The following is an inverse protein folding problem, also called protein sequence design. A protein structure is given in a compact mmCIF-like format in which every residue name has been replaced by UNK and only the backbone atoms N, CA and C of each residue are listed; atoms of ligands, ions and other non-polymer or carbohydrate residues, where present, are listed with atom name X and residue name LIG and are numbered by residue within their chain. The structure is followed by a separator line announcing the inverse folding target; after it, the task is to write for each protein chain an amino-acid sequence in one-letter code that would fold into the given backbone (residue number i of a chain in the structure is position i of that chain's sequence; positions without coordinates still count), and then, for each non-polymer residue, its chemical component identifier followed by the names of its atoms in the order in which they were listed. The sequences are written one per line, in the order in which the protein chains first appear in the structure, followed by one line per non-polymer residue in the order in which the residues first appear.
data_IF_456326289267
#
_entry.id   IF_456326289267
#
_cell.length_a   1.000
_cell.length_b   1.000
_cell.length_c   1.000
_cell.angle_alpha   90.00
_cell.angle_beta   90.00
_cell.angle_gamma   90.00
#
_symmetry.space_group_name_H-M   'P 1'
#
loop_
_entity.id
_entity.type
_entity.pdbx_description
1 polymer ?
#
# COMPACT_ATOMS: atom_id res chain seq x y z
N UNK A 1 17.14 -17.92 -23.49
CA UNK A 1 17.02 -16.57 -23.16
C UNK A 1 18.09 -15.79 -22.79
N UNK A 2 18.39 -14.69 -23.04
CA UNK A 2 19.44 -14.16 -22.68
C UNK A 2 18.98 -12.96 -21.53
N UNK A 3 19.72 -13.15 -20.37
CA UNK A 3 18.96 -12.19 -19.65
C UNK A 3 19.98 -11.27 -19.06
N UNK A 4 19.61 -10.03 -19.50
CA UNK A 4 20.50 -9.26 -19.34
C UNK A 4 20.60 -8.48 -17.42
N UNK A 5 22.06 -8.60 -17.00
CA UNK A 5 21.90 -8.44 -15.06
C UNK A 5 22.81 -7.35 -15.04
N UNK A 6 23.51 -6.46 -13.95
CA UNK A 6 24.05 -5.94 -14.10
C UNK A 6 25.59 -6.55 -13.90
N UNK A 7 25.85 -7.97 -13.99
CA UNK A 7 26.66 -8.35 -13.70
C UNK A 7 27.62 -9.27 -14.58
N UNK A 8 26.74 -8.77 -16.19
CA UNK A 8 26.93 -9.34 -17.25
C UNK A 8 25.58 -10.31 -18.14
N UNK A 9 25.90 -10.81 -18.84
CA UNK A 9 24.59 -11.71 -19.60
C UNK A 9 24.90 -13.07 -19.07
N UNK A 10 23.38 -13.52 -18.68
CA UNK A 10 23.20 -15.11 -18.12
C UNK A 10 22.48 -15.61 -19.65
N UNK A 11 22.88 -16.83 -19.68
CA UNK A 11 21.68 -17.60 -20.81
C UNK A 11 21.34 -18.52 -20.26
N UNK A 12 20.08 -18.67 -20.59
CA UNK A 12 19.31 -19.97 -19.24
C UNK A 12 18.10 -20.72 -20.76
N UNK A 13 17.65 -21.92 -20.60
CA UNK A 13 16.70 -22.33 -21.42
C UNK A 13 15.35 -21.82 -21.14
N UNK A 14 15.23 -22.11 -20.33
CA UNK A 14 13.66 -21.07 -19.51
C UNK A 14 14.28 -20.04 -18.33
N UNK A 15 13.27 -18.98 -18.14
CA UNK A 15 13.49 -18.10 -17.18
C UNK A 15 12.07 -18.10 -16.76
N UNK A 16 11.84 -17.56 -14.85
CA UNK A 16 10.32 -17.08 -14.62
C UNK A 16 10.90 -15.96 -13.74
N UNK A 17 9.44 -14.84 -14.04
CA UNK A 17 9.97 -13.75 -13.44
C UNK A 17 9.20 -13.74 -12.33
N UNK A 18 9.97 -13.13 -11.53
CA UNK A 18 9.22 -13.71 -9.78
C UNK A 18 9.65 -12.26 -8.94
N UNK A 19 9.98 -11.05 -9.60
CA UNK A 19 10.05 -9.75 -8.86
C UNK A 19 9.81 -8.99 -7.83
N UNK A 20 8.34 -9.64 -7.33
CA UNK A 20 7.13 -9.10 -6.99
C UNK A 20 6.34 -8.02 -7.66
N UNK A 21 5.42 -7.23 -6.73
CA UNK A 21 4.97 -5.63 -7.10
C UNK A 21 5.73 -4.94 -6.74
N UNK A 22 5.45 -3.46 -7.02
CA UNK A 22 5.62 -2.28 -6.71
C UNK A 22 4.64 -1.86 -6.05
N UNK A 23 4.55 -0.96 -4.95
CA UNK A 23 3.48 -0.22 -4.80
C UNK A 23 3.36 1.37 -5.80
N UNK A 24 2.37 1.59 -6.12
CA UNK A 24 2.10 2.85 -6.71
C UNK A 24 1.64 4.18 -6.31
N UNK A 25 2.39 5.15 -5.75
CA UNK A 25 1.91 6.40 -5.39
C UNK A 25 0.80 6.88 -5.98
N UNK A 26 -0.31 7.24 -5.46
CA UNK A 26 -1.41 8.87 -6.29
C UNK A 26 -0.51 10.16 -6.57
N UNK A 27 -0.36 10.75 -6.84
CA UNK A 27 0.48 12.29 -6.98
C UNK A 27 -0.88 12.67 -6.58
N UNK A 28 -0.69 13.47 -5.59
CA UNK A 28 -1.58 14.23 -4.76
C UNK A 28 -0.56 15.71 -4.29
N UNK A 29 -1.26 16.87 -4.41
CA UNK A 29 -1.10 18.05 -3.90
C UNK A 29 -0.38 17.74 -2.41
N UNK A 30 0.52 18.47 -2.29
CA UNK A 30 2.13 17.54 -0.72
C UNK A 30 2.56 16.42 -0.43
N UNK A 31 2.22 15.42 -1.68
CA UNK A 31 2.43 13.98 -1.66
C UNK A 31 3.99 13.40 -1.07
N UNK A 32 4.68 14.64 -1.38
CA UNK A 32 6.31 14.38 -1.03
C UNK A 32 6.72 15.49 -0.05
N UNK A 33 5.69 15.85 0.95
CA UNK A 33 6.17 16.56 2.20
C UNK A 33 6.29 15.25 2.78
N UNK A 34 7.86 16.03 4.01
CA UNK A 34 8.16 14.95 5.27
C UNK A 34 6.78 14.48 6.00
N UNK A 35 7.02 13.48 6.38
CA UNK A 35 5.57 12.53 6.65
C UNK A 35 5.01 12.04 5.74
N UNK A 36 4.93 12.07 4.49
CA UNK A 36 3.82 11.50 3.72
C UNK A 36 5.00 10.04 3.32
N UNK A 37 4.30 8.77 3.60
CA UNK A 37 4.99 7.85 2.93
C UNK A 37 3.82 7.01 2.23
N UNK A 38 3.97 5.76 1.16
CA UNK A 38 3.09 4.83 1.40
C UNK A 38 2.92 3.94 2.58
N UNK A 39 1.57 3.40 2.76
CA UNK A 39 1.28 2.60 3.41
C UNK A 39 2.15 1.82 3.40
N UNK A 40 2.83 0.59 2.26
CA UNK A 40 3.39 -0.78 2.66
C UNK A 40 5.11 0.11 2.93
N UNK A 41 5.80 1.20 3.26
CA UNK A 41 6.61 2.04 3.71
C UNK A 41 6.54 2.22 5.39
N UNK A 42 5.39 2.63 5.40
CA UNK A 42 4.70 3.00 6.99
C UNK A 42 5.13 1.39 7.56
N UNK A 43 4.43 0.67 6.89
CA UNK A 43 4.39 -0.93 7.24
C UNK A 43 5.57 -1.27 7.87
N UNK A 44 6.27 -1.42 6.73
CA UNK A 44 8.02 -1.77 6.87
C UNK A 44 8.74 -1.26 7.81
N UNK A 45 8.48 -0.06 8.20
CA UNK A 45 8.67 1.08 9.59
C UNK A 45 8.72 0.67 10.67
N UNK A 46 7.27 0.42 11.07
CA UNK A 46 6.57 0.09 11.89
C UNK A 46 7.07 -1.90 12.30
N UNK A 47 7.10 -2.76 11.26
CA UNK A 47 6.79 -4.12 11.45
C UNK A 47 8.75 -4.50 11.49
N UNK A 48 9.12 -4.06 10.78
CA UNK A 48 10.64 -4.50 10.52
C UNK A 48 11.78 -3.79 11.25
N UNK A 49 11.45 -2.94 11.33
CA UNK A 49 12.28 -1.62 11.51
C UNK A 49 12.37 -0.99 13.56
N UNK A 50 11.17 -1.47 13.69
CA UNK A 50 10.03 -1.02 14.89
C UNK A 50 10.38 0.31 15.23
N UNK A 51 10.42 1.18 13.89
CA UNK A 51 10.20 2.97 14.15
C UNK A 51 8.73 3.06 14.07
N UNK A 52 8.24 3.99 15.10
CA UNK A 52 6.95 4.52 14.53
C UNK A 52 6.69 5.41 14.19
N UNK A 53 6.16 5.51 12.84
CA UNK A 53 6.47 6.78 11.56
C UNK A 53 5.56 8.14 11.57
N UNK A 54 5.18 7.84 13.26
CA UNK A 54 4.23 9.12 13.66
C UNK A 54 3.45 9.04 15.07
N UNK A 55 3.12 9.80 15.60
CA UNK A 55 1.97 9.62 16.99
C UNK A 55 0.87 9.82 16.32
N UNK A 56 0.30 10.62 14.93
CA UNK A 56 -1.03 10.05 14.74
C UNK A 56 -0.89 10.62 12.93
N UNK A 57 -1.59 10.05 12.17
CA UNK A 57 -1.66 10.12 10.72
C UNK A 57 -3.10 9.77 9.76
N UNK A 58 -3.29 10.15 8.58
CA UNK A 58 -4.59 9.80 8.05
C UNK A 58 -4.06 9.01 6.93
N UNK A 59 -5.01 7.56 6.58
CA UNK A 59 -4.12 7.46 5.65
C UNK A 59 -4.99 7.53 4.03
N UNK A 60 -4.72 7.79 3.20
CA UNK A 60 -5.34 8.06 1.87
C UNK A 60 -5.37 6.76 0.65
N UNK A 61 -6.42 6.57 0.41
CA UNK A 61 -7.22 5.41 -0.11
C UNK A 61 -7.37 4.12 0.42
N UNK A 62 -8.49 3.64 -0.21
CA UNK A 62 -9.34 2.43 0.65
C UNK A 62 -9.15 0.99 -0.34
N UNK A 63 -8.33 0.31 0.80
CA UNK A 63 -8.76 -0.94 0.06
C UNK A 63 -8.00 -2.38 1.08
N UNK A 64 -8.24 -3.18 0.99
CA UNK A 64 -8.33 -4.19 2.49
C UNK A 64 -7.02 -4.21 2.65
N UNK A 65 -5.71 -4.41 2.03
CA UNK A 65 -4.28 -4.59 2.19
C UNK A 65 -4.54 -2.68 3.71
N UNK A 66 -4.97 -1.63 2.99
CA UNK A 66 -5.12 -0.52 3.80
C UNK A 66 -5.74 -0.67 5.34
N UNK A 67 -6.58 -1.88 5.14
CA UNK A 67 -7.15 -1.61 6.84
C UNK A 67 -6.81 -2.84 7.44
N UNK A 68 -6.06 -3.70 7.07
CA UNK A 68 -5.15 -4.94 7.62
C UNK A 68 -3.57 -3.64 8.23
N UNK A 69 -3.42 -2.75 7.24
CA UNK A 69 -1.99 -2.13 7.65
C UNK A 69 -2.50 -1.25 8.66
N UNK A 70 -4.29 -0.38 8.61
CA UNK A 70 -4.58 0.20 10.07
C UNK A 70 -4.58 -0.26 11.11
N UNK A 71 -5.03 -1.50 11.02
CA UNK A 71 -5.17 -2.14 12.26
C UNK A 71 -3.68 -2.55 13.20
N UNK A 72 -2.36 -2.86 11.94
CA UNK A 72 -1.06 -2.75 12.65
C UNK A 72 -0.30 -1.66 13.33
N UNK A 73 -0.84 -0.31 12.57
CA UNK A 73 -0.14 0.87 13.01
C UNK A 73 -0.80 1.28 14.33
N UNK A 74 -2.59 1.06 14.67
CA UNK A 74 -2.55 0.74 16.05
C UNK A 74 -2.14 -0.06 16.80
N UNK A 75 -2.02 -0.76 16.87
CA UNK A 75 -1.56 -2.07 17.67
C UNK A 75 -0.39 -1.57 18.00
N UNK A 76 0.80 -0.87 16.95
CA UNK A 76 2.03 -0.16 17.10
C UNK A 76 1.63 1.67 18.05
N UNK A 77 1.07 1.57 18.23
CA UNK A 77 0.35 2.66 19.16
C UNK A 77 0.50 4.49 18.34
N UNK A 78 -0.18 3.76 16.73
CA UNK A 78 -0.30 4.72 16.28
C UNK A 78 -1.89 5.33 15.98
N UNK A 79 -2.14 6.38 15.99
CA UNK A 79 -3.36 6.86 15.86
C UNK A 79 -3.81 7.10 14.13
N UNK A 80 -4.52 6.55 13.89
CA UNK A 80 -5.11 6.74 12.16
C UNK A 80 -6.65 7.37 12.93
N UNK A 81 -6.11 8.70 12.41
CA UNK A 81 -7.60 9.25 12.82
C UNK A 81 -8.65 9.13 11.54
N UNK A 82 -8.69 9.30 10.09
CA UNK A 82 -9.36 8.93 9.11
C UNK A 82 -8.48 8.10 7.68
N UNK A 83 -9.65 7.13 7.06
CA UNK A 83 -9.12 6.71 6.24
C UNK A 83 -9.97 7.21 4.65
N UNK A 84 -9.15 7.92 4.31
CA UNK A 84 -10.25 8.60 2.96
C UNK A 84 -10.16 8.50 1.35
N UNK A 85 -10.65 8.56 0.89
CA UNK A 85 -10.64 8.29 -1.10
C UNK A 85 -9.61 9.69 -1.33
N UNK A 86 -8.57 9.56 -2.44
CA UNK A 86 -7.82 10.10 -3.33
C UNK A 86 -8.79 11.26 -3.67
N UNK A 87 -8.80 12.23 -4.15
CA UNK A 87 -9.60 13.15 -5.31
C UNK A 87 -9.24 12.26 -6.40
N UNK A 88 -11.06 12.08 -6.86
CA UNK A 88 -11.02 12.20 -8.22
C UNK A 88 -10.58 12.85 -9.58
N UNK A 89 -9.86 11.76 -10.20
CA UNK A 89 -8.57 12.39 -10.87
C UNK A 89 -8.55 11.45 -11.92
N UNK A 90 -7.83 11.52 -12.94
CA UNK A 90 -7.52 10.47 -14.05
C UNK A 90 -6.10 10.15 -13.34
N UNK A 91 -5.17 10.48 -12.62
CA UNK A 91 -4.69 9.75 -11.49
C UNK A 91 -5.01 8.82 -10.44
N UNK A 92 -5.74 8.91 -9.86
CA UNK A 92 -6.54 8.44 -9.00
C UNK A 92 -6.97 7.15 -9.93
N UNK A 93 -7.80 7.54 -11.00
CA UNK A 93 -9.07 6.31 -11.49
C UNK A 93 -9.89 6.00 -10.68
N UNK A 94 -10.41 4.91 -10.62
CA UNK A 94 -11.49 4.17 -9.79
C UNK A 94 -11.00 4.08 -8.64
N UNK A 95 -9.84 4.57 -8.11
CA UNK A 95 -9.50 4.80 -6.13
C UNK A 95 -10.25 6.04 -5.38
N UNK A 96 -10.57 7.14 -6.39
CA UNK A 96 -11.26 8.44 -6.61
C UNK A 96 -12.86 7.80 -6.31
N UNK A 97 -13.39 6.72 -6.93
CA UNK A 97 -14.88 6.37 -7.17
C UNK A 97 -15.33 5.36 -5.92
N UNK A 98 -16.47 6.20 -5.36
CA UNK A 98 -16.10 5.30 -3.92
C UNK A 98 -17.22 4.02 -4.08
N UNK A 99 -17.82 4.02 -5.19
CA UNK A 99 -18.92 2.77 -5.45
C UNK A 99 -17.77 1.12 -5.57
N UNK A 100 -16.86 1.37 -6.75
CA UNK A 100 -15.86 1.43 -7.06
C UNK A 100 -14.97 0.24 -5.79
N UNK A 101 -14.37 1.20 -5.03
CA UNK A 101 -13.72 1.11 -4.03
C UNK A 101 -15.18 -0.05 -2.93
N UNK A 102 -16.39 0.51 -3.14
CA UNK A 102 -16.79 0.07 -2.04
C UNK A 102 -16.97 -1.26 -2.23
N UNK A 103 -17.55 -1.76 -3.74
CA UNK A 103 -17.58 -3.21 -4.54
C UNK A 103 -16.51 -3.98 -4.51
N UNK A 104 -14.96 -3.18 -4.45
CA UNK A 104 -13.80 -4.11 -4.55
C UNK A 104 -13.58 -4.81 -3.08
N UNK A 105 -13.79 -3.71 -1.74
CA UNK A 105 -13.91 -4.59 -1.02
C UNK A 105 -14.96 -5.49 -0.34
N UNK A 106 -16.22 -5.38 -0.78
CA UNK A 106 -17.64 -6.41 -0.60
C UNK A 106 -17.15 -7.78 -1.26
N UNK A 107 -16.04 -7.87 -1.84
CA UNK A 107 -15.88 -9.01 -2.93
C UNK A 107 -14.75 -9.32 -2.39
N UNK A 108 -14.03 -8.72 -1.12
CA UNK A 108 -12.87 -9.61 0.11
C UNK A 108 -13.17 -9.34 1.24
N UNK A 109 -15.03 -9.52 1.63
CA UNK A 109 -15.27 -9.13 2.81
C UNK A 109 -15.68 -10.76 3.51
N UNK A 110 -15.17 -11.55 2.58
CA UNK A 110 -15.16 -13.00 3.04
C UNK A 110 -13.63 -13.59 4.08
N UNK A 111 -12.78 -12.40 3.10
CA UNK A 111 -11.13 -12.44 4.08
C UNK A 111 -11.28 -11.84 5.40
N UNK A 112 -12.46 -11.02 5.81
CA UNK A 112 -12.21 -10.39 6.85
C UNK A 112 -11.94 -11.34 8.21
N UNK A 113 -10.93 -11.09 9.02
CA UNK A 113 -10.58 -11.70 10.41
C UNK A 113 -12.37 -12.14 11.10
N UNK A 114 -12.17 -12.92 11.44
CA UNK A 114 -13.46 -13.52 12.48
C UNK A 114 -12.94 -12.73 14.02
N UNK A 115 -14.33 -12.07 14.03
CA UNK A 115 -14.18 -11.66 15.53
C UNK A 115 -14.11 -12.61 16.26
N UNK A 116 -12.92 -13.17 16.97
CA UNK A 116 -12.74 -13.51 17.91
C UNK A 116 -13.22 -12.79 19.09
#
# INVERSE_FOLDING_TARGET
WFVHTNIGTLEAPFVLLATGAAEYSIPLPGWTLPGVMSIGAAQVMTNVHRVQVGKKGIIIGANILSFAILSELQLAGITVDHIVLPEKSELSQKAGEPEEVLNSLLNAAHLAPSAI
#
